data_IF_381488922806
#
_entry.id   IF_381488922806
#
_cell.length_a   1.000
_cell.length_b   1.000
_cell.length_c   1.000
_cell.angle_alpha   90.00
_cell.angle_beta   90.00
_cell.angle_gamma   90.00
#
_symmetry.space_group_name_H-M   'P 1'
#
loop_
_entity.id
_entity.type
_entity.pdbx_description
1 polymer ?
#
# COMPACT_ATOMS: atom_id res chain seq x y z
N UNK A 1 8.45 0.71 13.60
CA UNK A 1 8.50 2.09 13.38
C UNK A 1 7.60 2.97 13.47
N UNK A 2 7.26 3.79 14.17
CA UNK A 2 5.80 4.53 14.31
C UNK A 2 5.86 6.01 14.45
N UNK A 3 5.46 6.67 13.46
CA UNK A 3 5.00 7.86 13.14
C UNK A 3 3.67 8.00 13.72
N UNK A 4 3.30 9.54 14.44
CA UNK A 4 1.91 10.49 14.81
C UNK A 4 1.57 10.85 14.07
N UNK A 5 1.29 12.33 14.59
CA UNK A 5 0.88 13.10 13.65
C UNK A 5 1.80 13.99 13.19
N UNK A 6 1.74 14.32 11.70
CA UNK A 6 3.17 15.19 11.60
C UNK A 6 2.66 16.28 10.37
N UNK A 7 3.65 17.12 9.77
CA UNK A 7 3.29 17.47 8.85
C UNK A 7 3.65 16.57 7.68
N UNK A 8 4.84 16.19 7.82
CA UNK A 8 5.78 15.18 6.97
C UNK A 8 6.05 14.01 8.07
N UNK A 9 5.70 12.91 7.05
CA UNK A 9 6.10 11.19 8.11
C UNK A 9 7.15 10.49 7.10
N UNK A 10 8.56 10.73 7.42
CA UNK A 10 9.37 9.44 7.16
C UNK A 10 9.83 8.41 7.79
N UNK A 11 9.80 6.96 7.29
CA UNK A 11 9.67 6.03 8.21
C UNK A 11 10.85 4.68 7.09
N UNK A 12 11.68 4.53 7.87
CA UNK A 12 12.42 3.71 6.74
C UNK A 12 12.95 2.27 7.96
N UNK A 13 12.13 1.10 7.40
CA UNK A 13 12.79 -0.07 7.68
C UNK A 13 13.78 -1.07 6.43
N UNK A 14 14.92 -1.30 7.27
CA UNK A 14 15.70 -2.66 6.48
C UNK A 14 15.64 -3.53 6.12
N UNK A 15 16.98 -4.30 6.97
CA UNK A 15 16.80 -5.50 6.42
C UNK A 15 16.30 -6.25 8.45
N UNK A 16 15.05 -6.90 8.39
CA UNK A 16 14.63 -7.70 9.62
C UNK A 16 14.02 -8.96 9.59
N UNK A 17 14.28 -9.95 10.48
CA UNK A 17 13.05 -10.52 10.05
C UNK A 17 11.52 -10.22 10.02
N UNK A 18 10.75 -9.68 11.32
CA UNK A 18 9.67 -8.42 11.19
C UNK A 18 9.83 -7.43 10.69
N UNK A 19 9.08 -6.37 9.76
CA UNK A 19 9.19 -5.04 9.93
C UNK A 19 8.03 -4.73 9.73
N UNK A 20 8.10 -3.56 10.86
CA UNK A 20 6.76 -2.81 10.87
C UNK A 20 7.14 -1.48 11.03
N UNK A 21 6.53 -0.81 9.98
CA UNK A 21 6.30 0.80 9.87
C UNK A 21 4.89 1.09 9.61
N UNK A 22 4.86 1.74 10.40
CA UNK A 22 3.40 2.79 10.31
C UNK A 22 3.21 4.33 10.59
N UNK A 23 2.26 5.07 9.91
CA UNK A 23 2.20 6.56 10.21
C UNK A 23 0.64 6.59 10.85
N UNK A 24 0.46 7.56 11.79
CA UNK A 24 -0.97 7.91 11.64
C UNK A 24 -1.38 9.14 11.04
N UNK A 25 -1.02 10.01 11.17
CA UNK A 25 -1.90 11.61 10.05
C UNK A 25 -0.46 12.22 9.84
N UNK A 26 -1.03 12.26 8.31
CA UNK A 26 0.27 13.25 8.06
C UNK A 26 -0.33 14.38 6.85
N UNK A 27 0.50 15.60 6.40
CA UNK A 27 -0.20 15.79 5.07
C UNK A 27 0.98 14.82 4.17
N UNK A 28 1.89 14.64 4.59
CA UNK A 28 3.01 13.91 3.16
C UNK A 28 3.49 12.58 4.29
N UNK A 29 3.37 11.12 3.91
CA UNK A 29 3.72 10.28 4.59
C UNK A 29 4.21 9.26 3.35
N UNK A 30 5.77 9.33 3.78
CA UNK A 30 6.78 8.63 3.17
C UNK A 30 7.14 7.00 3.91
N UNK A 31 6.19 5.78 3.78
CA UNK A 31 6.74 4.62 4.72
C UNK A 31 7.46 3.53 3.58
N UNK A 32 8.93 2.86 3.99
CA UNK A 32 9.42 1.83 3.24
C UNK A 32 9.77 0.79 4.42
N UNK A 33 9.95 -0.58 3.71
CA UNK A 33 10.40 -1.51 4.46
C UNK A 33 11.11 -2.08 2.96
N UNK A 34 12.63 -2.64 3.17
CA UNK A 34 13.39 -3.45 2.50
C UNK A 34 13.09 -4.79 2.45
N UNK A 35 14.06 -5.32 3.45
CA UNK A 35 14.02 -7.13 3.37
C UNK A 35 13.51 -7.90 4.77
N UNK A 36 12.43 -8.09 4.52
CA UNK A 36 11.88 -9.17 5.85
C UNK A 36 11.44 -10.18 5.61
N UNK A 37 11.34 -11.28 5.93
CA UNK A 37 10.63 -12.46 6.23
C UNK A 37 9.09 -11.59 6.38
N UNK A 38 8.82 -10.78 7.26
CA UNK A 38 7.24 -10.77 7.44
C UNK A 38 6.94 -9.02 7.24
N UNK A 39 6.76 -8.07 7.05
CA UNK A 39 6.99 -6.95 6.15
C UNK A 39 5.37 -6.35 6.33
N UNK A 40 5.55 -5.49 7.32
CA UNK A 40 3.78 -4.80 7.15
C UNK A 40 4.08 -2.97 7.06
N UNK A 41 3.43 -2.54 6.31
CA UNK A 41 3.78 -1.00 5.47
C UNK A 41 2.05 -0.37 6.04
N UNK A 42 2.20 0.43 6.85
CA UNK A 42 0.49 1.37 6.98
C UNK A 42 1.15 2.97 6.88
N UNK A 43 -0.13 3.49 6.15
CA UNK A 43 -0.63 4.52 6.51
C UNK A 43 -1.81 4.93 7.02
N UNK A 44 -2.22 5.81 7.73
CA UNK A 44 -3.49 6.04 8.20
C UNK A 44 -4.27 7.05 7.50
N UNK A 45 -4.03 8.07 7.67
CA UNK A 45 -4.28 9.49 7.28
C UNK A 45 -3.59 10.38 6.56
N UNK A 46 -3.11 10.52 4.68
CA UNK A 46 -2.23 11.54 4.92
C UNK A 46 -3.17 12.63 3.63
N UNK A 47 -2.57 14.02 2.82
CA UNK A 47 -2.67 14.17 2.01
C UNK A 47 -2.04 13.43 0.58
N UNK A 48 -1.32 13.08 0.85
CA UNK A 48 -0.07 12.33 0.05
C UNK A 48 0.80 11.13 0.75
N UNK A 49 0.10 9.89 0.00
CA UNK A 49 0.78 8.65 0.98
C UNK A 49 1.84 7.70 0.24
N UNK A 50 2.75 7.35 0.33
CA UNK A 50 3.70 6.70 -0.78
C UNK A 50 4.32 5.63 0.53
N UNK A 51 3.43 4.42 -0.02
CA UNK A 51 3.81 3.49 1.30
C UNK A 51 4.50 1.72 0.18
N UNK A 52 5.97 1.48 0.23
CA UNK A 52 6.33 0.68 -0.36
C UNK A 52 6.90 -0.28 0.63
N UNK A 53 6.81 -1.73 -0.21
CA UNK A 53 7.90 -2.80 0.91
C UNK A 53 8.44 -3.76 -0.44
N UNK A 54 9.72 -3.80 -0.21
CA UNK A 54 11.01 -4.64 -0.87
C UNK A 54 10.83 -6.09 -1.13
N UNK A 55 11.81 -6.40 -0.11
CA UNK A 55 11.61 -8.01 -0.53
C UNK A 55 10.99 -8.94 0.74
N UNK A 56 9.98 -9.90 0.53
CA UNK A 56 9.71 -10.52 2.04
C UNK A 56 8.91 -11.89 1.49
N UNK A 57 8.91 -12.27 2.84
CA UNK A 57 8.17 -14.06 2.50
C UNK A 57 6.49 -13.46 2.36
N UNK A 58 5.62 -12.90 3.63
CA UNK A 58 4.88 -12.05 3.62
C UNK A 58 4.75 -10.54 3.87
N UNK A 59 4.08 -10.01 2.23
CA UNK A 59 4.23 -8.42 2.32
C UNK A 59 2.94 -8.01 2.40
N UNK A 60 2.23 -7.03 3.65
CA UNK A 60 1.14 -6.23 3.46
C UNK A 60 1.58 -5.23 3.78
N UNK A 61 1.27 -4.12 2.75
CA UNK A 61 1.21 -2.73 2.48
C UNK A 61 -0.17 -2.15 2.49
N UNK A 62 -0.42 -1.00 3.06
CA UNK A 62 -1.68 -0.36 3.43
C UNK A 62 -1.36 1.20 3.21
N UNK A 63 -2.50 1.60 2.32
CA UNK A 63 -3.01 3.28 2.75
C UNK A 63 -4.32 3.53 3.26
N UNK A 64 -4.32 4.35 4.35
CA UNK A 64 -5.86 4.11 4.73
C UNK A 64 -6.59 5.03 3.63
N UNK A 65 -6.84 6.38 4.33
CA UNK A 65 -7.25 7.60 3.78
C UNK A 65 -6.16 8.35 3.01
N UNK A 66 -6.14 9.12 1.79
CA UNK A 66 -5.62 10.24 1.47
C UNK A 66 -6.19 11.18 0.07
N UNK A 67 -5.63 12.00 -0.35
CA UNK A 67 -6.04 12.80 -1.88
C UNK A 67 -5.43 11.86 -2.76
N UNK A 68 -3.93 11.61 -2.82
CA UNK A 68 -2.98 10.80 -3.82
C UNK A 68 -2.39 9.75 -2.80
N UNK A 69 -2.69 8.21 -3.37
CA UNK A 69 -2.04 7.29 -2.42
C UNK A 69 -1.53 6.25 -3.68
N UNK A 70 -0.03 5.78 -3.11
CA UNK A 70 0.67 5.28 -4.05
C UNK A 70 0.75 3.67 -3.00
N UNK A 71 0.59 2.70 -3.67
CA UNK A 71 0.80 1.42 -2.51
C UNK A 71 1.33 0.80 -3.36
N UNK A 72 2.87 0.13 -2.72
CA UNK A 72 3.91 -0.76 -4.18
C UNK A 72 4.29 -1.92 -2.84
N UNK A 73 4.00 -2.92 -3.51
CA UNK A 73 4.97 -4.15 -2.99
C UNK A 73 5.74 -4.99 -4.07
N UNK A 74 7.36 -4.98 -3.81
CA UNK A 74 8.09 -5.63 -4.80
C UNK A 74 7.85 -7.25 -4.75
N UNK A 75 8.97 -7.87 -4.44
CA UNK A 75 8.85 -9.51 -4.42
C UNK A 75 8.41 -10.00 -3.14
N UNK A 76 7.75 -10.82 -3.45
CA UNK A 76 6.97 -11.57 -2.14
C UNK A 76 6.79 -13.34 -2.38
N UNK A 77 6.66 -14.17 -1.18
CA UNK A 77 5.56 -15.30 -1.39
C UNK A 77 4.02 -15.03 -1.45
N UNK A 78 3.70 -14.23 -0.65
CA UNK A 78 2.31 -13.54 -0.59
C UNK A 78 2.46 -12.01 -0.27
N UNK A 79 1.88 -11.60 -1.11
CA UNK A 79 1.70 -10.14 -1.23
C UNK A 79 0.18 -9.44 -1.57
N UNK A 80 0.00 -8.68 -0.09
CA UNK A 80 -1.25 -7.78 -0.20
C UNK A 80 -1.57 -6.70 0.33
N UNK A 81 -1.81 -6.06 -1.41
CA UNK A 81 -1.38 -4.34 -1.25
C UNK A 81 -2.64 -3.86 -1.19
N UNK A 82 -3.42 -2.71 -0.58
CA UNK A 82 -4.60 -2.43 -0.56
C UNK A 82 -4.33 -0.63 -0.20
N UNK A 83 -5.19 -0.12 -1.52
CA UNK A 83 -5.42 1.53 -0.60
C UNK A 83 -6.95 1.25 -0.51
N UNK A 84 -7.07 2.58 0.78
CA UNK A 84 -8.45 2.73 0.75
C UNK A 84 -9.23 3.81 0.04
N UNK A 85 -9.29 4.82 0.66
CA UNK A 85 -10.08 5.83 0.13
C UNK A 85 -8.90 7.48 -0.65
N UNK A 86 -9.03 7.45 -1.64
CA UNK A 86 -8.36 8.24 -2.54
C UNK A 86 -9.14 8.89 -3.87
N UNK A 87 -8.40 10.61 -3.74
CA UNK A 87 -9.01 10.66 -4.98
C UNK A 87 -8.42 9.53 -6.17
N UNK A 88 -6.82 10.15 -6.39
CA UNK A 88 -5.77 9.31 -6.86
C UNK A 88 -5.32 7.87 -6.29
N UNK A 89 -5.60 7.23 -6.70
CA UNK A 89 -5.06 5.84 -6.26
C UNK A 89 -4.17 4.91 -7.21
N UNK A 90 -2.78 4.87 -6.69
CA UNK A 90 -2.37 3.66 -7.72
C UNK A 90 -1.54 2.83 -6.74
N UNK A 91 -1.63 0.91 -7.18
CA UNK A 91 -2.11 0.28 -6.00
C UNK A 91 -1.10 -0.96 -7.06
N UNK A 92 0.75 -1.11 -6.33
CA UNK A 92 1.23 -2.24 -7.27
C UNK A 92 1.82 -3.75 -6.53
N UNK A 93 1.27 -4.71 -7.04
CA UNK A 93 1.93 -5.92 -6.62
C UNK A 93 3.45 -6.43 -7.43
N UNK A 94 4.76 -6.20 -7.38
CA UNK A 94 5.25 -7.04 -8.39
C UNK A 94 5.15 -7.88 -8.71
N UNK A 95 6.69 -8.90 -8.08
CA UNK A 95 6.17 -10.31 -8.25
C UNK A 95 6.15 -11.52 -6.91
N UNK A 96 4.46 -12.01 -7.19
CA UNK A 96 4.62 -13.01 -5.90
C UNK A 96 4.21 -14.24 -6.19
N UNK A 97 4.14 -15.58 -5.43
CA UNK A 97 3.40 -16.28 -5.77
C UNK A 97 1.96 -15.87 -6.26
N UNK A 98 1.08 -15.21 -4.67
CA UNK A 98 0.05 -15.10 -4.51
C UNK A 98 -0.22 -13.58 -4.14
N UNK A 99 -1.03 -13.12 -4.78
CA UNK A 99 -1.00 -11.37 -4.95
C UNK A 99 -2.55 -10.99 -4.98
N UNK A 100 -2.96 -10.00 -3.93
CA UNK A 100 -3.52 -9.50 -3.82
C UNK A 100 -3.88 -8.08 -3.35
N UNK A 101 -4.48 -7.28 -4.76
CA UNK A 101 -4.48 -5.94 -5.31
C UNK A 101 -5.47 -5.51 -5.14
N UNK A 102 -6.12 -3.91 -4.22
CA UNK A 102 -7.43 -3.48 -4.33
C UNK A 102 -7.15 -2.31 -4.08
N UNK A 103 -7.92 -1.25 -4.92
CA UNK A 103 -8.08 0.17 -4.31
C UNK A 103 -9.27 -0.04 -3.56
N UNK A 104 -9.76 0.96 -3.00
CA UNK A 104 -11.08 1.06 -2.31
C UNK A 104 -11.69 1.89 -3.34
N UNK A 105 -12.55 3.00 -2.22
CA UNK A 105 -13.04 4.05 -2.93
C UNK A 105 -11.82 4.86 -3.66
N UNK A 106 -11.86 5.39 -4.74
CA UNK A 106 -10.95 6.16 -5.85
C UNK A 106 -11.79 6.80 -6.82
N UNK A 107 -11.20 8.09 -7.22
CA UNK A 107 -12.13 8.87 -8.39
C UNK A 107 -11.55 8.18 -9.78
N UNK A 108 -10.52 7.56 -9.33
CA UNK A 108 -9.35 7.54 -10.74
C UNK A 108 -8.07 6.34 -9.88
N UNK A 109 -8.37 5.12 -10.46
CA UNK A 109 -7.33 3.97 -9.82
C UNK A 109 -6.52 3.52 -10.82
N UNK A 110 -5.86 3.00 -10.41
CA UNK A 110 -4.41 2.08 -11.36
C UNK A 110 -4.28 1.31 -10.52
N UNK A 111 -4.74 -0.15 -10.48
CA UNK A 111 -4.75 -1.51 -9.97
C UNK A 111 -3.56 -2.47 -11.00
N UNK A 112 -2.90 -2.96 -10.32
CA UNK A 112 -1.51 -3.95 -11.28
C UNK A 112 -1.41 -5.05 -10.71
N UNK A 113 -0.95 -5.71 -10.67
CA UNK A 113 -0.12 -7.25 -9.97
C UNK A 113 0.44 -7.58 -11.37
N UNK A 114 2.13 -7.74 -10.87
CA UNK A 114 2.76 -8.03 -12.18
C UNK A 114 2.85 -9.23 -12.26
N UNK A 115 3.96 -10.75 -12.10
CA UNK A 115 3.59 -11.51 -12.24
C UNK A 115 3.43 -12.05 -10.83
N UNK A 116 2.37 -13.05 -10.96
CA UNK A 116 1.73 -13.83 -10.12
C UNK A 116 1.39 -15.39 -10.68
N UNK A 117 1.35 -16.40 -9.63
CA UNK A 117 0.63 -17.72 -9.79
C UNK A 117 -0.62 -17.30 -9.87
N UNK A 118 -1.36 -16.84 -8.81
CA UNK A 118 -2.08 -16.81 -8.39
C UNK A 118 -3.28 -15.16 -7.84
N UNK A 119 -3.91 -14.86 -8.44
CA UNK A 119 -4.56 -13.47 -8.58
C UNK A 119 -5.51 -13.22 -7.83
N UNK A 120 -5.70 -12.84 -6.64
CA UNK A 120 -6.91 -12.30 -5.72
C UNK A 120 -7.69 -10.92 -6.32
N UNK A 121 -9.22 -10.72 -5.64
CA UNK A 121 -9.76 -9.84 -6.58
C UNK A 121 -9.29 -8.19 -6.63
N UNK A 122 -8.86 -7.86 -7.62
CA UNK A 122 -8.26 -6.80 -8.21
C UNK A 122 -10.60 -5.94 -8.22
N UNK A 123 -10.55 -5.98 -7.42
CA UNK A 123 -12.02 -4.83 -6.84
C UNK A 123 -11.44 -3.49 -7.72
N UNK A 124 -12.00 -2.87 -8.87
CA UNK A 124 -11.93 -1.80 -9.60
C UNK A 124 -13.77 -1.41 -9.13
N UNK A 125 -14.09 -1.06 -7.85
CA UNK A 125 -15.43 0.05 -6.58
C UNK A 125 -15.24 1.30 -7.71
N UNK A 126 -15.53 1.36 -8.84
CA UNK A 126 -15.92 2.83 -9.29
C UNK A 126 -17.08 3.24 -8.72
N UNK A 127 -16.85 4.82 -8.45
CA UNK A 127 -18.10 4.88 -8.01
C UNK A 127 -19.45 5.02 -9.17
N UNK A 128 -20.29 4.49 -8.50
CA UNK A 128 -21.51 4.23 -8.90
C UNK A 128 -21.61 6.00 -9.51
N UNK A 129 -21.65 6.45 -10.27
CA UNK A 129 -22.67 7.85 -10.86
C UNK A 129 -23.82 7.15 -10.42
N UNK A 130 -24.38 7.76 -9.58
CA UNK A 130 -25.96 8.13 -9.28
C UNK A 130 -26.09 9.37 -10.35
N UNK A 131 -26.28 9.30 -11.78
CA UNK A 131 -27.22 9.74 -12.33
C UNK A 131 -28.89 9.45 -12.03
N UNK A 132 -28.82 10.05 -11.60
CA UNK A 132 -30.68 11.46 -11.28
C UNK A 132 -30.53 12.05 -10.55
#
# INVERSE_FOLDING_TARGET
MQAGAAEEAVVQAGAAEEAVVQAGAAEEAVMQAGVAEDAVVQVGVAEEAVVQAGVAEEAVVQAGVAEEAVVQAGAAEEAVVQAGAAEDAVVQAGVAEEAVVQAGAAEEAVVQAGVAEEVGPSVLDLPRAEGS
#
